data_IF_183069424027
#
_entry.id   IF_183069424027
#
_cell.length_a   1.000
_cell.length_b   1.000
_cell.length_c   1.000
_cell.angle_alpha   90.00
_cell.angle_beta   90.00
_cell.angle_gamma   90.00
#
_symmetry.space_group_name_H-M   'P 1'
#
loop_
_entity.id
_entity.type
_entity.pdbx_description
1 polymer ?
#
# COMPACT_ATOMS: atom_id res chain seq x y z
N UNK A 1 19.83 -2.49 11.00
CA UNK A 1 19.66 -2.15 12.64
C UNK A 1 17.94 -1.90 12.65
N UNK A 2 17.89 -3.36 13.38
CA UNK A 2 16.13 -3.27 14.23
C UNK A 2 15.99 -2.24 14.89
N UNK A 3 14.84 -1.49 14.34
CA UNK A 3 14.15 -0.22 15.85
C UNK A 3 13.58 -0.86 17.01
N UNK A 4 13.01 -1.78 16.54
CA UNK A 4 11.97 -2.56 17.50
C UNK A 4 12.18 -4.48 17.82
N UNK A 5 12.27 -4.38 19.09
CA UNK A 5 12.99 -5.74 19.02
C UNK A 5 11.85 -6.75 18.45
N UNK A 6 12.44 -8.39 18.38
CA UNK A 6 12.33 -8.88 17.96
C UNK A 6 10.31 -9.82 18.21
N UNK A 7 10.27 -9.38 18.96
CA UNK A 7 9.17 -9.86 19.83
C UNK A 7 7.78 -8.82 19.44
N UNK A 8 8.24 -8.04 18.66
CA UNK A 8 7.31 -6.65 18.60
C UNK A 8 6.97 -6.72 16.62
N UNK A 9 6.08 -7.06 16.49
CA UNK A 9 5.69 -6.91 14.96
C UNK A 9 4.95 -5.69 14.36
N UNK A 10 6.06 -4.41 13.86
CA UNK A 10 5.21 -3.54 13.65
C UNK A 10 4.21 -2.86 12.26
N UNK A 11 2.81 -3.34 13.01
CA UNK A 11 1.71 -3.84 11.65
C UNK A 11 0.02 -3.57 12.57
N UNK A 12 -0.66 -3.07 11.83
CA UNK A 12 -2.34 -3.07 12.65
C UNK A 12 -3.15 -3.91 11.57
N UNK A 13 -4.01 -4.27 12.24
CA UNK A 13 -5.55 -4.89 11.48
C UNK A 13 -6.49 -4.17 11.45
N UNK A 14 -6.01 -2.43 11.62
CA UNK A 14 -7.63 -1.63 11.27
C UNK A 14 -7.96 -1.77 9.94
N UNK A 15 -8.68 -1.57 9.62
CA UNK A 15 -9.21 -1.99 7.98
C UNK A 15 -9.04 -3.23 7.24
N UNK A 16 -8.36 -4.43 7.71
CA UNK A 16 -7.53 -5.38 7.55
C UNK A 16 -6.45 -5.21 6.03
N UNK A 17 -6.29 -4.59 6.41
CA UNK A 17 -5.17 -4.02 4.68
C UNK A 17 -4.00 -3.65 5.69
N UNK A 18 -3.49 -4.28 6.64
CA UNK A 18 -2.02 -4.25 7.43
C UNK A 18 -1.25 -2.60 7.59
N UNK A 19 -2.37 -1.58 7.27
CA UNK A 19 -1.77 0.25 7.79
C UNK A 19 0.06 0.41 7.01
N UNK A 20 0.27 -0.56 5.65
CA UNK A 20 1.52 -0.87 5.56
C UNK A 20 2.22 1.13 6.31
N UNK A 21 1.77 1.92 6.10
CA UNK A 21 2.18 3.23 6.40
C UNK A 21 1.80 4.08 7.66
N UNK A 22 0.35 3.41 8.19
CA UNK A 22 -0.52 3.68 9.30
C UNK A 22 0.19 3.11 10.44
N UNK A 23 0.82 2.06 10.40
CA UNK A 23 1.27 1.17 11.40
C UNK A 23 2.37 1.91 12.56
N UNK A 24 3.07 2.73 12.20
CA UNK A 24 3.50 3.72 12.96
C UNK A 24 3.92 5.21 12.37
N UNK A 25 4.72 5.79 13.45
CA UNK A 25 5.10 7.22 13.46
C UNK A 25 6.39 7.54 14.13
N UNK A 26 7.46 8.56 13.82
CA UNK A 26 8.30 8.64 14.30
C UNK A 26 8.69 10.66 14.55
N UNK A 27 8.70 10.81 16.03
CA UNK A 27 9.24 12.01 15.95
C UNK A 27 10.38 12.42 16.58
N UNK A 28 11.59 12.92 15.91
CA UNK A 28 12.91 12.67 17.06
C UNK A 28 13.35 11.08 16.75
N UNK A 29 13.33 11.05 18.60
CA UNK A 29 14.21 9.40 19.02
C UNK A 29 12.67 8.87 19.05
N UNK A 30 11.34 9.51 19.30
CA UNK A 30 10.76 8.10 19.47
C UNK A 30 9.88 7.99 18.52
N UNK A 31 8.97 6.17 18.20
CA UNK A 31 8.61 5.75 17.36
C UNK A 31 7.37 5.52 18.50
N UNK A 32 6.29 5.53 17.82
CA UNK A 32 4.73 5.39 17.80
C UNK A 32 4.51 4.34 17.09
N UNK A 33 3.73 3.32 17.74
CA UNK A 33 3.46 1.84 16.67
C UNK A 33 2.47 1.14 17.02
N UNK A 34 1.51 0.16 16.18
CA UNK A 34 1.00 -0.45 16.27
C UNK A 34 1.57 -2.16 16.40
N UNK A 35 1.54 -3.02 17.47
CA UNK A 35 2.27 -3.96 17.57
C UNK A 35 0.70 -5.15 17.10
N UNK A 36 1.25 -6.02 15.87
CA UNK A 36 0.27 -6.86 15.35
C UNK A 36 -0.04 -7.85 16.48
N UNK A 37 0.39 -8.55 17.69
CA UNK A 37 0.13 -9.72 18.11
C UNK A 37 -1.19 -8.85 19.24
N UNK A 38 -1.51 -7.95 19.88
CA UNK A 38 -2.35 -7.42 20.57
C UNK A 38 -3.40 -6.05 19.90
N UNK A 39 -2.39 -5.47 19.26
CA UNK A 39 -3.12 -4.16 18.17
C UNK A 39 -2.92 -3.47 19.27
N UNK A 40 -2.34 -3.14 20.25
CA UNK A 40 -2.62 -1.79 20.97
C UNK A 40 -1.06 -0.71 20.63
N UNK A 41 -1.39 0.34 20.96
CA UNK A 41 -0.06 1.40 19.98
C UNK A 41 0.66 1.18 21.43
N UNK A 42 2.13 1.03 21.22
CA UNK A 42 3.90 1.26 21.84
C UNK A 42 4.49 2.11 21.61
N UNK A 43 5.08 2.88 22.17
CA UNK A 43 5.91 3.87 22.68
C UNK A 43 7.62 3.17 22.66
N UNK A 44 8.65 3.67 21.80
CA UNK A 44 9.50 3.33 22.09
C UNK A 44 10.73 4.50 21.63
N UNK A 45 11.64 4.76 22.18
CA UNK A 45 13.17 5.18 22.22
C UNK A 45 14.11 4.96 21.35
N UNK A 46 14.39 5.38 20.13
CA UNK A 46 15.66 4.47 18.90
C UNK A 46 16.49 4.20 19.61
N UNK A 47 16.94 3.12 19.97
CA UNK A 47 18.25 2.30 20.48
C UNK A 47 17.64 1.66 22.10
N UNK A 48 16.58 1.76 22.28
CA UNK A 48 15.90 1.44 23.36
C UNK A 48 15.50 -0.41 23.32
N UNK A 49 15.60 -1.04 23.68
CA UNK A 49 14.94 -2.76 23.84
C UNK A 49 13.43 -2.86 24.55
N UNK A 50 13.05 -1.69 25.17
CA UNK A 50 11.57 -1.41 26.21
C UNK A 50 10.63 -0.85 25.72
N UNK A 51 9.92 -1.46 24.61
CA UNK A 51 8.33 -0.93 23.94
C UNK A 51 7.20 -0.45 25.60
N UNK A 52 6.83 0.77 25.44
CA UNK A 52 5.83 1.05 26.78
C UNK A 52 4.45 1.04 25.69
N UNK A 53 3.43 0.25 26.69
CA UNK A 53 2.28 0.32 26.12
C UNK A 53 1.59 1.74 25.96
N UNK A 54 1.14 2.13 25.25
CA UNK A 54 0.30 3.39 25.61
C UNK A 54 -1.00 3.52 25.54
N UNK A 55 -1.56 2.34 25.46
CA UNK A 55 -3.03 2.22 25.24
C UNK A 55 -3.52 0.89 26.38
N UNK A 56 -4.91 1.04 26.40
CA UNK A 56 -4.99 -0.43 27.88
C UNK A 56 -4.74 -1.30 27.08
N UNK A 57 -4.86 -2.41 27.97
CA UNK A 57 -5.16 -4.02 27.50
C UNK A 57 -6.31 -4.69 27.46
N UNK A 58 -6.45 -4.30 26.23
CA UNK A 58 -8.26 -5.08 26.44
C UNK A 58 -9.01 -6.24 26.12
N UNK A 59 -7.54 -7.13 26.75
CA UNK A 59 -7.75 -8.86 26.36
C UNK A 59 -8.27 -9.49 25.54
N UNK A 60 -7.50 -8.65 24.55
CA UNK A 60 -7.74 -9.16 22.60
C UNK A 60 -7.55 -8.02 21.85
N UNK A 61 -7.30 -8.25 20.48
CA UNK A 61 -7.03 -7.53 19.34
C UNK A 61 -8.45 -7.39 19.05
N UNK A 62 -9.15 -6.38 19.97
CA UNK A 62 -10.36 -5.90 19.98
C UNK A 62 -10.71 -4.32 19.85
N UNK A 63 -8.93 -3.66 19.66
CA UNK A 63 -8.91 -2.30 19.68
C UNK A 63 -7.65 -2.08 18.77
N UNK A 64 -8.33 -1.11 17.56
CA UNK A 64 -7.00 -1.36 16.56
C UNK A 64 -6.74 -0.02 16.36
N UNK A 65 -5.36 0.48 15.81
CA UNK A 65 -5.06 1.78 15.42
C UNK A 65 -4.52 2.14 14.45
N UNK A 66 -4.62 3.10 13.36
CA UNK A 66 -3.49 3.41 12.18
C UNK A 66 -3.61 4.70 12.26
N UNK A 67 -2.80 5.30 11.30
CA UNK A 67 -2.55 6.45 10.36
C UNK A 67 -2.47 7.59 11.33
N UNK A 68 -1.61 7.36 12.12
CA UNK A 68 -1.61 8.26 13.84
C UNK A 68 -0.22 9.54 13.34
N UNK A 69 -0.47 10.52 14.06
CA UNK A 69 0.62 11.53 13.78
C UNK A 69 0.96 12.30 15.56
N UNK A 70 1.63 12.69 15.59
CA UNK A 70 2.03 13.50 16.67
C UNK A 70 1.74 14.69 16.75
N UNK A 71 0.63 15.20 17.67
CA UNK A 71 0.32 16.71 18.15
C UNK A 71 1.25 17.81 18.80
N UNK A 72 2.29 18.60 17.79
CA UNK A 72 3.03 19.74 17.92
C UNK A 72 2.71 20.69 19.15
N UNK A 73 1.25 20.23 19.92
CA UNK A 73 0.68 21.44 20.69
C UNK A 73 0.36 20.82 22.08
N UNK A 74 0.07 19.72 22.01
CA UNK A 74 0.14 18.85 23.00
C UNK A 74 0.58 17.37 23.16
N UNK A 75 1.38 17.40 24.34
CA UNK A 75 2.03 15.93 24.88
C UNK A 75 0.85 14.65 24.68
N UNK A 76 0.81 14.05 23.24
CA UNK A 76 -0.29 13.43 22.56
C UNK A 76 -0.06 13.34 20.93
N UNK A 77 -0.50 11.60 20.64
CA UNK A 77 -0.53 10.52 19.56
C UNK A 77 -2.41 10.93 19.03
N UNK A 78 -2.22 11.45 17.64
CA UNK A 78 -3.97 11.35 17.32
C UNK A 78 -3.54 10.40 16.03
N UNK A 79 -4.90 9.70 16.40
CA UNK A 79 -4.58 8.33 15.19
C UNK A 79 -6.08 7.81 15.07
N UNK A 80 -6.31 7.20 14.35
CA UNK A 80 -7.72 6.61 13.12
C UNK A 80 -7.87 5.18 14.78
N UNK A 81 -8.88 4.99 15.27
CA UNK A 81 -8.98 3.96 15.85
C UNK A 81 -10.44 3.22 15.57
N UNK A 82 -10.31 1.89 15.43
CA UNK A 82 -11.41 0.81 15.17
C UNK A 82 -11.64 0.44 16.37
N UNK A 83 -13.02 0.37 16.65
CA UNK A 83 -13.36 -0.14 18.14
C UNK A 83 -14.65 -1.61 18.26
N UNK A 84 -14.07 -2.77 18.24
CA UNK A 84 -14.82 -3.91 17.91
C UNK A 84 -15.31 -4.72 18.92
N UNK A 85 -15.13 -3.62 20.30
CA UNK A 85 -15.40 -3.84 21.36
C UNK A 85 -16.85 -4.54 21.68
N UNK A 86 -17.76 -3.68 21.03
CA UNK A 86 -19.30 -3.69 21.09
C UNK A 86 -19.71 -4.80 19.92
N UNK A 87 -19.70 -4.47 18.60
CA UNK A 87 -19.44 -4.93 16.93
C UNK A 87 -18.13 -5.80 16.68
N UNK A 88 -17.84 -6.69 16.50
CA UNK A 88 -16.79 -7.41 15.41
C UNK A 88 -16.84 -7.05 14.62
N UNK A 89 -17.91 -7.11 13.79
CA UNK A 89 -18.51 -7.22 12.29
C UNK A 89 -18.74 -5.42 11.42
N UNK A 90 -19.20 -4.67 12.28
CA UNK A 90 -19.41 -3.30 12.08
C UNK A 90 -18.52 -2.29 13.38
N UNK A 91 -16.93 -2.30 13.32
CA UNK A 91 -16.43 -1.85 14.47
C UNK A 91 -16.67 -0.05 14.17
N UNK A 92 -17.07 0.80 15.49
CA UNK A 92 -17.33 1.92 15.38
C UNK A 92 -15.83 2.68 15.07
N UNK A 93 -15.36 3.10 14.02
CA UNK A 93 -14.45 3.96 14.04
C UNK A 93 -14.19 5.37 14.21
N UNK A 94 -13.17 5.65 14.78
CA UNK A 94 -13.19 7.21 15.37
C UNK A 94 -11.85 7.77 14.81
N UNK A 95 -11.17 8.91 15.50
CA UNK A 95 -10.04 9.93 15.46
C UNK A 95 -10.02 10.19 16.62
N UNK A 96 -9.08 9.27 17.38
CA UNK A 96 -8.72 9.51 18.86
C UNK A 96 -7.63 10.18 19.36
N UNK A 97 -7.32 10.95 20.57
CA UNK A 97 -6.36 11.23 21.12
C UNK A 97 -5.50 9.90 22.45
N UNK A 98 -4.30 9.88 22.02
CA UNK A 98 -3.85 9.39 22.96
C UNK A 98 -2.78 9.91 23.67
N UNK A 99 -2.21 10.03 25.04
CA UNK A 99 -1.90 10.67 25.67
C UNK A 99 -0.11 10.24 26.00
N UNK A 100 0.75 10.70 25.10
CA UNK A 100 2.06 10.29 25.37
C UNK A 100 2.93 10.08 26.50
N UNK A 101 2.75 8.70 27.50
CA UNK A 101 3.26 8.87 29.04
C UNK A 101 3.96 7.41 28.70
N UNK A 102 4.95 7.38 29.98
CA UNK A 102 5.84 6.42 30.15
C UNK A 102 5.21 5.80 31.57
N UNK A 103 3.96 6.03 32.10
CA UNK A 103 3.60 5.43 33.24
C UNK A 103 2.20 5.21 33.12
N UNK A 104 1.51 5.39 32.69
CA UNK A 104 -0.04 5.00 32.53
C UNK A 104 -0.26 5.08 31.55
N UNK A 105 -1.07 4.06 31.25
CA UNK A 105 -2.00 3.19 29.74
C UNK A 105 -3.38 4.19 30.35
N UNK A 106 -4.32 4.67 29.40
CA UNK A 106 -5.68 5.41 29.96
C UNK A 106 -6.25 5.37 28.02
N UNK A 107 -7.54 4.55 28.51
CA UNK A 107 -8.63 5.27 27.30
C UNK A 107 -8.10 6.32 26.54
N UNK A 108 -7.91 6.02 25.23
CA UNK A 108 -8.47 7.22 23.94
C UNK A 108 -9.50 8.07 24.44
N UNK A 109 -9.03 9.57 24.12
CA UNK A 109 -10.01 10.11 24.30
C UNK A 109 -10.77 10.75 22.85
N UNK A 110 -11.73 10.50 22.57
CA UNK A 110 -12.81 10.44 20.68
C UNK A 110 -12.67 12.47 20.80
N UNK A 111 -11.75 12.42 19.62
CA UNK A 111 -11.95 13.68 18.94
C UNK A 111 -13.31 13.89 17.65
N UNK A 112 -12.96 12.82 17.06
CA UNK A 112 -13.92 12.54 15.84
C UNK A 112 -14.89 11.57 15.63
N UNK A 113 -15.99 10.91 15.64
CA UNK A 113 -16.93 10.19 15.46
C UNK A 113 -18.21 11.04 14.73
N UNK A 114 -19.06 10.02 14.18
CA UNK A 114 -20.45 9.79 13.41
C UNK A 114 -20.65 9.52 12.17
N UNK A 115 -19.63 9.21 12.05
CA UNK A 115 -19.29 8.85 10.38
C UNK A 115 -18.98 6.98 10.77
N UNK A 116 -18.72 6.36 8.94
CA UNK A 116 -18.60 5.19 9.52
C UNK A 116 -16.75 4.62 8.99
N UNK A 117 -15.89 5.80 8.39
CA UNK A 117 -15.00 5.73 8.01
C UNK A 117 -13.60 6.57 8.38
N UNK A 118 -13.06 6.85 8.87
CA UNK A 118 -11.67 8.00 8.90
C UNK A 118 -10.20 7.98 8.34
N UNK A 119 -9.77 8.87 8.02
CA UNK A 119 -8.11 8.51 7.25
C UNK A 119 -7.51 10.03 7.63
N UNK A 120 -6.49 10.15 7.60
CA UNK A 120 -5.08 11.01 7.38
C UNK A 120 -5.33 11.77 8.51
N UNK A 121 -5.40 11.76 10.14
CA UNK A 121 -6.04 12.81 10.92
C UNK A 121 -4.27 13.21 10.87
N UNK A 122 -4.42 14.95 10.46
CA UNK A 122 -2.72 15.88 10.13
C UNK A 122 -3.10 16.73 10.54
N UNK A 123 -2.31 17.19 11.79
CA UNK A 123 -2.44 18.60 12.96
C UNK A 123 -1.57 19.60 11.98
N UNK A 124 -2.12 20.78 12.08
CA UNK A 124 -1.39 22.25 11.67
C UNK A 124 -0.83 22.51 12.78
N UNK A 125 0.87 22.54 12.26
CA UNK A 125 1.56 23.10 13.25
C UNK A 125 1.58 24.32 13.69
N UNK A 126 0.84 25.33 13.10
CA UNK A 126 0.42 27.21 13.64
C UNK A 126 -0.17 26.95 14.08
N UNK A 127 -1.85 26.14 13.92
CA UNK A 127 -3.26 26.54 14.72
C UNK A 127 -3.47 25.41 15.71
N UNK A 128 -4.26 25.52 16.12
CA UNK A 128 -4.89 24.33 17.03
C UNK A 128 -6.32 23.40 16.62
N UNK A 129 -5.85 22.98 15.28
CA UNK A 129 -6.61 22.62 13.77
C UNK A 129 -6.11 21.21 13.76
N UNK A 130 -7.18 20.72 12.83
CA UNK A 130 -6.81 19.35 12.36
C UNK A 130 -7.18 19.49 11.20
N UNK A 131 -6.89 18.99 10.00
CA UNK A 131 -7.41 18.58 8.70
C UNK A 131 -7.36 16.33 9.02
N UNK A 132 -8.23 16.41 8.36
CA UNK A 132 -8.95 14.91 7.90
C UNK A 132 -9.96 14.36 6.81
N UNK A 133 -10.32 12.99 6.62
CA UNK A 133 -11.15 12.11 5.49
C UNK A 133 -11.99 11.63 6.11
N UNK A 134 -12.59 11.86 5.85
CA UNK A 134 -14.44 10.55 6.31
C UNK A 134 -15.10 10.56 5.05
N UNK A 135 -15.52 9.17 5.35
CA UNK A 135 -16.64 8.93 3.84
C UNK A 135 -17.66 7.76 4.92
N UNK A 136 -18.64 7.66 4.34
CA UNK A 136 -19.73 6.29 4.34
C UNK A 136 -19.85 5.48 3.46
N UNK A 137 -20.53 4.56 4.33
CA UNK A 137 -21.10 3.37 3.35
C UNK A 137 -22.26 4.09 2.41
N UNK A 138 -22.22 3.10 1.08
CA UNK A 138 -21.50 2.76 0.24
C UNK A 138 -20.27 2.97 -0.57
N UNK A 139 -19.85 4.30 -0.23
CA UNK A 139 -18.66 4.60 -1.16
C UNK A 139 -17.46 3.72 -0.33
N UNK A 140 -16.29 3.74 -1.43
CA UNK A 140 -15.07 3.80 -0.94
C UNK A 140 -14.30 4.82 -0.69
N UNK A 141 -13.51 5.62 -0.27
CA UNK A 141 -12.44 6.35 -0.10
C UNK A 141 -12.46 7.29 -1.70
N UNK A 142 -12.12 6.31 -2.47
CA UNK A 142 -11.70 6.57 -3.81
C UNK A 142 -13.19 7.06 -4.79
N UNK A 143 -14.21 6.38 -4.38
CA UNK A 143 -15.57 6.46 -5.11
C UNK A 143 -15.97 8.00 -4.70
N UNK A 144 -15.99 8.22 -3.30
CA UNK A 144 -16.36 10.04 -2.70
C UNK A 144 -15.90 9.73 -1.32
N UNK A 145 -15.21 10.96 -0.90
CA UNK A 145 -14.72 11.23 0.67
C UNK A 145 -14.92 12.72 1.01
N UNK A 146 -14.88 13.10 1.91
CA UNK A 146 -14.65 14.68 2.20
C UNK A 146 -13.91 15.15 3.13
N UNK A 147 -13.12 16.16 3.24
CA UNK A 147 -11.71 16.52 3.83
C UNK A 147 -12.36 17.97 4.47
N UNK A 148 -12.30 17.46 5.36
CA UNK A 148 -12.88 18.45 6.83
C UNK A 148 -11.04 19.35 7.36
N UNK A 149 -11.68 20.29 8.16
CA UNK A 149 -10.51 20.88 8.97
C UNK A 149 -11.27 21.78 9.73
N UNK A 150 -10.74 21.59 11.06
CA UNK A 150 -11.37 22.26 11.86
C UNK A 150 -10.91 21.89 13.44
N UNK A 151 -11.71 22.18 14.53
CA UNK A 151 -12.23 21.74 16.12
C UNK A 151 -12.76 20.44 15.83
N UNK A 152 -12.99 19.90 16.73
CA UNK A 152 -14.24 18.76 17.68
C UNK A 152 -15.57 19.17 17.41
N UNK A 153 -15.46 20.80 17.54
CA UNK A 153 -17.06 21.44 18.18
C UNK A 153 -16.99 22.26 16.74
N UNK A 154 -15.88 22.50 15.88
CA UNK A 154 -16.30 23.62 14.19
C UNK A 154 -15.30 23.24 13.13
N UNK A 155 -16.36 22.59 12.84
CA UNK A 155 -15.48 21.51 11.36
C UNK A 155 -16.10 22.52 10.24
N UNK A 156 -15.46 22.49 9.16
CA UNK A 156 -15.98 23.45 7.43
C UNK A 156 -15.20 21.70 6.80
N UNK A 157 -15.67 21.79 5.43
CA UNK A 157 -16.19 20.71 4.73
C UNK A 157 -15.28 21.57 3.54
N UNK A 158 -13.89 20.96 3.33
CA UNK A 158 -12.88 22.01 2.54
C UNK A 158 -12.95 21.37 0.82
N UNK A 159 -13.73 19.97 1.41
CA UNK A 159 -13.57 19.38 -0.20
C UNK A 159 -14.57 18.07 -0.35
N UNK A 160 -15.53 17.91 -1.08
CA UNK A 160 -16.24 16.65 -1.22
C UNK A 160 -17.52 16.80 -0.27
N UNK A 161 -17.52 18.09 0.09
CA UNK A 161 -19.08 18.74 0.98
C UNK A 161 -20.13 18.70 -0.84
N UNK A 162 -19.33 19.21 -1.82
CA UNK A 162 -20.66 19.31 -2.63
C UNK A 162 -21.35 18.56 -3.45
N UNK A 163 -23.18 17.94 -3.37
CA UNK A 163 -23.47 16.92 -3.82
C UNK A 163 -23.60 16.84 -5.47
N UNK A 164 -23.07 18.05 -5.96
CA UNK A 164 -23.10 18.03 -7.50
C UNK A 164 -21.83 17.82 -8.24
N UNK A 165 -20.87 17.87 -7.53
CA UNK A 165 -19.22 17.27 -7.66
C UNK A 165 -18.84 15.80 -6.77
N UNK A 166 -19.14 14.71 -7.71
CA UNK A 166 -18.03 13.92 -6.98
C UNK A 166 -16.66 14.23 -7.43
N UNK A 167 -15.83 14.12 -5.56
CA UNK A 167 -14.72 14.01 -5.30
C UNK A 167 -14.10 13.09 -4.45
N UNK A 168 -12.64 12.76 -4.17
CA UNK A 168 -12.26 11.83 -3.68
C UNK A 168 -11.04 12.41 -3.09
N UNK A 169 -11.03 13.50 -2.02
CA UNK A 169 -9.81 14.00 -1.71
C UNK A 169 -9.13 13.05 -0.50
N UNK A 170 -7.48 12.66 -0.76
CA UNK A 170 -6.56 12.12 0.20
C UNK A 170 -5.31 13.13 0.29
N UNK A 171 -4.67 12.35 1.41
CA UNK A 171 -3.28 12.30 1.49
C UNK A 171 -3.13 14.11 2.17
N UNK A 172 -4.25 14.92 2.75
CA UNK A 172 -3.75 16.19 3.11
C UNK A 172 -2.59 16.32 4.12
N UNK A 173 -1.93 17.56 3.95
CA UNK A 173 -0.49 17.79 4.30
C UNK A 173 0.08 19.42 4.83
N UNK A 174 0.10 19.81 5.62
CA UNK A 174 -0.02 21.27 6.01
C UNK A 174 1.55 21.51 5.75
N UNK A 175 1.65 23.11 5.41
CA UNK A 175 2.99 23.00 5.38
C UNK A 175 3.45 23.64 6.77
N UNK A 176 4.53 23.82 6.75
CA UNK A 176 5.48 24.64 8.34
C UNK A 176 4.55 25.99 8.86
N UNK A 177 3.85 26.55 6.97
CA UNK A 177 3.17 28.20 7.61
C UNK A 177 2.01 27.50 8.12
N UNK A 178 1.16 26.79 8.12
CA UNK A 178 -0.34 26.20 8.20
C UNK A 178 -0.48 26.08 6.69
N UNK A 179 -0.11 26.30 5.91
CA UNK A 179 -0.66 25.88 4.47
C UNK A 179 -1.53 24.49 4.09
N UNK A 180 -2.69 24.46 4.03
CA UNK A 180 -3.58 22.92 3.51
C UNK A 180 -3.12 22.75 1.84
N UNK A 181 -2.36 21.68 1.66
CA UNK A 181 -2.54 20.99 0.62
C UNK A 181 -2.95 19.53 0.61
N UNK A 182 -3.74 18.84 -0.45
CA UNK A 182 -4.12 17.81 -0.48
C UNK A 182 -4.18 17.36 -2.22
N UNK A 183 -4.40 16.39 -2.02
CA UNK A 183 -4.88 15.40 -3.67
C UNK A 183 -6.51 15.59 -4.00
N UNK A 184 -6.80 15.49 -4.81
CA UNK A 184 -8.31 15.18 -5.22
C UNK A 184 -8.58 15.03 -6.50
N UNK A 185 -9.32 14.48 -7.40
CA UNK A 185 -9.90 13.99 -8.56
C UNK A 185 -10.78 14.87 -9.19
N UNK A 186 -11.10 15.81 -8.28
CA UNK A 186 -11.72 16.99 -9.31
C UNK A 186 -11.47 17.39 -10.54
N UNK A 187 -12.95 17.66 -11.37
CA UNK A 187 -12.56 18.44 -12.50
C UNK A 187 -12.01 17.18 -13.91
N UNK A 188 -10.83 17.16 -13.16
CA UNK A 188 -10.24 16.51 -14.57
C UNK A 188 -10.35 15.16 -14.42
N UNK A 189 -10.62 14.14 -13.52
CA UNK A 189 -10.88 12.59 -13.40
C UNK A 189 -9.23 12.13 -12.69
N UNK A 190 -8.45 13.00 -12.58
CA UNK A 190 -7.28 12.78 -12.44
C UNK A 190 -6.87 13.18 -10.95
N UNK A 191 -6.20 12.68 -10.18
CA UNK A 191 -5.85 12.92 -8.46
C UNK A 191 -4.34 13.71 -8.76
N UNK A 192 -4.51 15.25 -8.75
CA UNK A 192 -4.13 16.18 -9.05
C UNK A 192 -3.65 17.22 -7.46
N UNK A 193 -2.88 17.98 -7.50
CA UNK A 193 -2.16 18.57 -6.21
C UNK A 193 -3.16 19.94 -6.09
N UNK A 194 -3.97 20.19 -4.90
CA UNK A 194 -4.67 21.28 -4.56
C UNK A 194 -3.77 21.77 -3.58
N UNK A 195 -4.01 23.42 -2.96
CA UNK A 195 -4.38 24.23 -1.78
C UNK A 195 -5.83 24.69 -1.56
N UNK A 196 -5.88 24.97 -0.31
CA UNK A 196 -6.86 25.48 0.47
C UNK A 196 -6.16 27.15 0.75
N UNK A 197 -7.27 27.99 0.05
CA UNK A 197 -7.52 29.54 -0.33
C UNK A 197 -8.15 29.69 1.54
N UNK A 198 -7.65 29.87 2.55
CA UNK A 198 -8.37 29.82 3.84
C UNK A 198 -9.18 31.00 3.46
N UNK A 199 -8.55 32.39 3.00
CA UNK A 199 -9.37 33.77 3.18
C UNK A 199 -10.34 33.73 2.29
N UNK A 200 -10.49 33.34 0.95
CA UNK A 200 -12.17 33.28 -0.16
C UNK A 200 -11.99 31.81 0.39
N UNK A 201 -11.81 31.19 1.35
CA UNK A 201 -12.39 29.66 1.07
C UNK A 201 -12.74 29.14 0.00
N UNK A 202 -11.47 29.02 -0.61
CA UNK A 202 -12.09 28.28 -2.26
C UNK A 202 -10.45 27.47 -2.47
N UNK A 203 -10.55 26.11 -3.33
CA UNK A 203 -9.75 24.98 -3.67
C UNK A 203 -8.93 25.22 -5.13
N UNK A 204 -7.76 25.76 -4.70
CA UNK A 204 -6.88 26.33 -5.66
C UNK A 204 -5.89 25.26 -6.39
N UNK A 205 -5.92 24.80 -7.67
CA UNK A 205 -4.93 23.76 -8.46
C UNK A 205 -3.75 23.96 -8.32
N UNK A 206 -3.19 23.34 -8.42
CA UNK A 206 -1.48 24.39 -8.09
C UNK A 206 -0.78 23.72 -9.53
N UNK A 207 -1.35 22.57 -10.13
CA UNK A 207 -0.47 22.04 -10.94
C UNK A 207 -1.51 20.86 -11.90
N UNK A 208 -1.89 21.24 -13.33
CA UNK A 208 -3.33 20.15 -13.60
C UNK A 208 -2.20 19.64 -14.86
N UNK A 209 -2.36 18.03 -14.49
CA UNK A 209 -1.83 16.79 -15.66
C UNK A 209 -2.82 15.68 -15.49
N UNK A 210 -3.00 15.37 -16.69
CA UNK A 210 -3.37 14.39 -16.83
C UNK A 210 -2.67 12.83 -16.31
N UNK A 211 -2.44 12.95 -15.12
CA UNK A 211 -1.69 12.05 -14.45
C UNK A 211 -2.10 11.84 -12.64
N UNK A 212 -1.69 10.85 -12.34
CA UNK A 212 -2.12 10.85 -11.10
C UNK A 212 -1.14 11.18 -9.81
N UNK A 213 -1.03 11.74 -8.99
CA UNK A 213 -0.39 12.32 -7.52
C UNK A 213 -0.44 11.05 -6.27
N UNK A 214 -1.25 10.75 -6.06
CA UNK A 214 -1.57 10.06 -4.88
C UNK A 214 -0.45 8.86 -5.10
N UNK A 215 -0.82 8.33 -6.60
CA UNK A 215 0.67 7.17 -6.63
C UNK A 215 0.44 7.40 -8.63
N UNK A 216 1.60 8.42 -8.52
CA UNK A 216 2.04 8.41 -10.19
C UNK A 216 2.71 7.45 -10.73
N UNK A 217 1.85 6.94 -11.90
CA UNK A 217 2.03 6.10 -12.48
C UNK A 217 1.58 6.69 -13.86
N UNK A 218 2.64 6.98 -14.56
CA UNK A 218 2.40 7.21 -16.12
C UNK A 218 3.18 6.32 -17.12
N UNK A 219 2.48 5.58 -18.70
CA UNK A 219 2.64 4.83 -19.11
C UNK A 219 3.75 3.58 -17.99
N UNK A 220 3.04 3.14 -17.08
CA UNK A 220 3.34 2.05 -16.09
C UNK A 220 4.69 2.52 -14.71
N UNK A 221 5.17 3.31 -14.92
CA UNK A 221 6.24 3.88 -14.17
C UNK A 221 5.95 5.16 -13.16
N UNK A 222 6.41 4.85 -11.92
CA UNK A 222 6.80 6.45 -11.36
C UNK A 222 7.38 7.25 -11.54
N UNK A 223 7.05 8.41 -11.13
CA UNK A 223 8.34 9.47 -11.61
C UNK A 223 8.15 10.45 -9.84
N UNK A 224 9.18 11.30 -10.00
CA UNK A 224 9.68 12.12 -8.94
C UNK A 224 9.61 13.55 -9.41
N UNK A 225 8.97 14.23 -9.19
CA UNK A 225 9.46 16.02 -8.83
C UNK A 225 8.91 17.22 -8.03
N UNK A 226 9.60 18.11 -8.19
CA UNK A 226 9.46 19.40 -7.38
C UNK A 226 8.68 19.75 -8.09
N UNK A 227 7.31 20.57 -7.38
CA UNK A 227 6.36 21.46 -7.78
C UNK A 227 6.54 22.67 -6.87
N UNK A 228 7.06 23.72 -7.19
CA UNK A 228 7.09 24.84 -7.28
C UNK A 228 5.47 25.94 -7.30
N UNK A 229 5.48 25.87 -5.97
CA UNK A 229 3.76 26.29 -5.95
C UNK A 229 3.33 27.87 -6.03
N UNK A 230 4.73 28.75 -6.10
CA UNK A 230 4.43 30.18 -5.96
C UNK A 230 4.70 30.16 -8.05
N UNK A 231 5.49 29.60 -8.52
CA UNK A 231 5.72 29.97 -9.93
C UNK A 231 4.78 28.76 -10.68
N UNK A 232 4.14 27.55 -10.18
CA UNK A 232 3.07 27.09 -10.52
C UNK A 232 3.84 25.74 -11.41
N UNK A 233 5.38 25.88 -11.39
CA UNK A 233 6.08 25.14 -11.83
C UNK A 233 6.62 23.39 -11.58
N UNK A 234 6.36 22.77 -12.15
CA UNK A 234 7.26 21.34 -12.16
C UNK A 234 7.83 20.65 -12.34
N UNK A 235 9.24 20.53 -11.85
CA UNK A 235 10.36 20.44 -12.19
C UNK A 235 10.88 18.57 -12.09
N UNK A 236 10.99 17.26 -12.83
CA UNK A 236 11.22 16.01 -12.72
C UNK A 236 12.45 15.80 -12.56
N UNK A 237 12.33 14.62 -11.67
CA UNK A 237 13.62 14.48 -11.30
C UNK A 237 14.27 13.56 -11.81
N UNK A 238 15.20 13.01 -11.91
CA UNK A 238 16.02 12.25 -13.12
C UNK A 238 16.42 11.17 -11.63
N UNK A 239 16.41 9.60 -11.59
CA UNK A 239 16.10 9.19 -10.45
C UNK A 239 15.72 7.91 -11.59
N UNK A 240 16.77 7.16 -10.67
CA UNK A 240 17.10 5.46 -11.54
C UNK A 240 15.97 4.57 -11.12
N UNK A 241 14.48 5.17 -10.40
CA UNK A 241 14.11 4.45 -9.76
C UNK A 241 12.61 4.29 -10.63
N UNK A 242 11.93 3.09 -11.13
CA UNK A 242 10.49 3.08 -12.00
C UNK A 242 9.40 2.77 -11.34
N UNK A 243 9.40 2.72 -9.80
CA UNK A 243 8.44 2.84 -8.93
C UNK A 243 9.19 3.03 -7.60
N UNK A 244 8.12 3.94 -7.24
CA UNK A 244 8.66 4.67 -6.13
C UNK A 244 7.26 4.90 -4.81
N UNK A 245 7.73 5.12 -3.81
CA UNK A 245 7.36 4.99 -2.79
C UNK A 245 7.21 5.68 -1.45
N UNK A 246 6.94 6.06 -0.28
CA UNK A 246 7.53 6.51 0.76
C UNK A 246 8.68 7.39 1.20
N UNK A 247 8.23 9.12 0.49
CA UNK A 247 9.62 9.80 0.28
C UNK A 247 9.25 10.44 1.86
N UNK A 248 10.41 10.63 2.26
CA UNK A 248 10.66 11.09 3.61
C UNK A 248 12.00 12.31 2.71
N UNK A 249 11.67 13.86 3.26
CA UNK A 249 12.56 15.21 3.61
C UNK A 249 13.27 15.36 4.64
N UNK A 250 15.03 15.48 4.05
CA UNK A 250 15.85 16.27 4.93
C UNK A 250 16.28 17.45 4.69
N UNK A 251 17.22 18.29 4.82
CA UNK A 251 17.81 19.31 4.57
C UNK A 251 18.74 19.24 3.57
N UNK A 252 18.56 19.69 2.63
CA UNK A 252 19.18 19.52 1.19
C UNK A 252 19.13 18.10 0.73
N UNK A 253 17.97 17.09 1.02
CA UNK A 253 18.39 16.26 0.63
C UNK A 253 16.78 15.79 0.46
N UNK A 254 16.30 14.38 0.35
CA UNK A 254 15.24 13.20 0.25
C UNK A 254 15.75 11.63 0.26
N UNK A 255 14.89 11.07 1.36
CA UNK A 255 15.12 9.45 1.48
C UNK A 255 14.14 9.11 0.59
N UNK A 256 14.16 7.52 -0.12
CA UNK A 256 12.92 7.27 -1.21
C UNK A 256 13.27 5.51 -1.08
N UNK A 257 11.85 5.01 -0.92
CA UNK A 257 12.16 3.56 -1.11
C UNK A 257 11.34 3.53 -2.67
N UNK A 258 11.91 2.75 -3.46
CA UNK A 258 11.71 2.37 -4.76
C UNK A 258 12.08 1.19 -5.40
N UNK A 259 11.80 0.75 -6.37
CA UNK A 259 12.92 -0.31 -7.41
C UNK A 259 12.70 -0.34 -8.72
N UNK A 260 13.58 -0.52 -9.52
CA UNK A 260 13.50 -0.89 -11.04
C UNK A 260 13.43 -2.11 -11.69
N UNK A 261 13.56 -2.31 -13.14
CA UNK A 261 13.74 -3.52 -13.45
C UNK A 261 15.13 -4.55 -13.29
N UNK A 262 15.95 -3.31 -12.62
CA UNK A 262 17.23 -4.31 -12.40
C UNK A 262 17.38 -3.76 -11.04
N UNK A 263 17.13 -3.19 -10.32
CA UNK A 263 17.24 -2.81 -9.01
C UNK A 263 16.11 -3.25 -7.99
N UNK A 264 16.39 -4.13 -6.85
CA UNK A 264 15.15 -4.48 -5.89
C UNK A 264 14.63 -3.44 -5.14
N UNK A 265 13.29 -3.76 -4.32
CA UNK A 265 13.25 -2.76 -3.18
C UNK A 265 14.67 -1.93 -2.20
N UNK A 266 14.35 -1.04 -2.42
CA UNK A 266 15.87 -0.62 -1.98
C UNK A 266 15.56 1.07 -1.52
N UNK A 267 16.43 1.53 -0.22
CA UNK A 267 16.40 3.23 -0.19
C UNK A 267 17.01 3.49 -0.36
N UNK A 268 16.93 4.59 -0.83
CA UNK A 268 17.78 5.66 -1.31
C UNK A 268 18.11 7.03 -1.19
N UNK A 269 18.73 7.63 -0.87
CA UNK A 269 19.00 8.47 -0.26
C UNK A 269 19.58 9.53 -1.95
N UNK A 270 18.91 10.81 -1.82
CA UNK A 270 18.92 11.48 -3.41
C UNK A 270 19.36 12.75 -2.59
N UNK A 271 20.23 13.67 -3.21
CA UNK A 271 20.55 15.07 -3.46
C UNK A 271 20.23 15.93 -3.94
N UNK A 272 19.63 16.79 -3.56
CA UNK A 272 19.11 18.33 -4.52
C UNK A 272 20.47 18.93 -4.78
N UNK A 273 20.05 20.01 -5.82
CA UNK A 273 20.65 21.09 -6.24
C UNK A 273 20.35 22.35 -5.19
N UNK A 274 21.27 23.21 -4.82
CA UNK A 274 20.71 24.33 -3.65
C UNK A 274 18.90 24.90 -4.36
N UNK A 275 18.38 24.90 -5.36
CA UNK A 275 17.53 25.23 -6.08
C UNK A 275 15.80 23.90 -5.25
N UNK A 276 16.48 22.84 -4.89
CA UNK A 276 15.86 22.16 -4.79
C UNK A 276 15.32 21.12 -5.36
N UNK A 277 15.39 21.77 -7.51
CA UNK A 277 15.00 21.31 -8.72
C UNK A 277 15.43 20.30 -9.33
N UNK A 278 17.08 19.99 -9.31
CA UNK A 278 17.52 18.98 -9.55
C UNK A 278 18.22 17.22 -8.92
N UNK A 279 18.40 16.60 -9.03
CA UNK A 279 19.39 15.79 -8.26
C UNK A 279 20.60 15.74 -8.87
N UNK A 280 21.39 15.90 -7.37
CA UNK A 280 22.73 15.66 -8.23
C UNK A 280 23.37 14.86 -7.48
N UNK A 281 22.83 13.82 -6.72
CA UNK A 281 23.15 12.57 -6.39
C UNK A 281 22.19 11.78 -5.97
N UNK A 282 22.48 10.46 -6.43
CA UNK A 282 21.66 9.22 -5.71
C UNK A 282 22.63 8.17 -5.31
N UNK A 283 22.29 7.58 -4.24
CA UNK A 283 22.85 6.84 -3.58
C UNK A 283 21.90 5.50 -2.57
N UNK A 284 21.94 4.56 -3.04
CA UNK A 284 21.51 3.33 -2.48
C UNK A 284 22.30 3.30 -0.90
N UNK A 285 21.06 3.40 0.19
CA UNK A 285 21.46 3.49 1.72
C UNK A 285 21.31 2.21 1.71
N UNK A 286 19.59 1.56 1.79
CA UNK A 286 19.59 -0.34 2.08
C UNK A 286 19.15 -0.65 0.55
N UNK A 287 19.56 -1.95 0.76
CA UNK A 287 18.65 -2.62 -0.33
C UNK A 287 18.09 -4.28 0.31
N UNK A 288 16.97 -4.41 -0.48
CA UNK A 288 16.23 -5.89 0.04
C UNK A 288 17.11 -7.17 -0.15
N UNK A 289 17.98 -6.88 -1.57
CA UNK A 289 18.82 -8.07 -1.93
C UNK A 289 20.06 -7.48 -2.29
N UNK A 290 21.13 -7.97 -1.75
CA UNK A 290 22.94 -7.79 -1.15
C UNK A 290 23.17 -8.17 -3.23
N UNK A 291 22.47 -10.05 -3.43
CA UNK A 291 23.02 -10.33 -4.27
C UNK A 291 22.50 -10.32 -5.74
N UNK A 292 21.31 -9.17 -6.21
CA UNK A 292 20.86 -9.08 -6.94
C UNK A 292 22.01 -8.87 -8.25
N UNK A 293 23.35 -8.36 -8.02
CA UNK A 293 23.84 -8.57 -9.39
C UNK A 293 24.24 -9.50 -10.00
N UNK A 294 24.71 -10.45 -8.86
CA UNK A 294 24.78 -11.84 -9.55
C UNK A 294 24.06 -12.19 -10.73
N UNK A 295 22.16 -12.21 -10.67
CA UNK A 295 21.00 -12.64 -11.40
C UNK A 295 20.99 -11.36 -12.48
N UNK A 296 21.68 -10.16 -12.67
CA UNK A 296 21.02 -9.48 -13.46
C UNK A 296 20.91 -9.96 -15.08
N UNK A 297 22.06 -10.77 -15.31
CA UNK A 297 21.92 -11.44 -16.69
C UNK A 297 21.13 -12.09 -16.99
N UNK A 298 20.40 -12.77 -15.97
CA UNK A 298 18.84 -13.50 -16.21
C UNK A 298 17.71 -12.64 -16.18
N UNK A 299 17.59 -10.96 -15.92
CA UNK A 299 16.48 -10.23 -15.35
C UNK A 299 16.10 -10.47 -17.30
N UNK A 300 14.67 -10.39 -17.03
CA UNK A 300 13.64 -9.92 -18.41
C UNK A 300 13.45 -8.47 -18.04
N UNK A 301 13.44 -7.93 -19.00
CA UNK A 301 13.41 -6.39 -19.10
C UNK A 301 11.79 -5.90 -19.30
N UNK A 302 10.95 -4.95 -18.73
CA UNK A 302 9.81 -4.84 -18.86
C UNK A 302 9.33 -3.92 -19.93
N UNK A 303 8.63 -4.23 -20.93
CA UNK A 303 7.99 -3.46 -22.12
C UNK A 303 6.74 -3.55 -21.51
N UNK A 304 6.10 -1.43 -21.66
CA UNK A 304 5.12 -1.15 -21.95
C UNK A 304 4.33 -1.35 -22.94
N UNK A 305 3.08 -1.89 -22.99
CA UNK A 305 2.34 -2.48 -24.21
C UNK A 305 1.13 -2.03 -24.15
N UNK A 306 0.03 -1.05 -25.10
CA UNK A 306 -1.39 -0.91 -25.06
C UNK A 306 -2.03 -2.15 -26.20
N UNK A 307 -2.71 -2.06 -25.88
CA UNK A 307 -3.76 -2.96 -27.14
C UNK A 307 -5.27 -2.70 -26.68
N UNK A 308 -5.65 -2.48 -28.10
CA UNK A 308 -7.55 -1.98 -27.64
C UNK A 308 -8.92 -3.42 -26.87
N UNK A 309 -9.35 -3.27 -26.20
CA UNK A 309 -10.50 -3.62 -25.76
C UNK A 309 -11.35 -4.01 -26.84
N UNK A 310 -12.33 -4.84 -26.38
CA UNK A 310 -13.89 -5.12 -26.97
C UNK A 310 -14.46 -4.48 -27.26
N UNK A 311 -14.13 -2.80 -26.28
CA UNK A 311 -15.27 -2.19 -26.26
C UNK A 311 -14.32 -0.59 -27.37
N UNK A 312 -14.78 -0.30 -28.27
CA UNK A 312 -14.37 0.69 -29.39
C UNK A 312 -14.38 1.71 -28.49
N UNK A 313 -12.82 1.97 -29.07
CA UNK A 313 -12.11 3.46 -28.56
C UNK A 313 -11.25 3.29 -26.75
N UNK A 314 -11.99 2.06 -26.45
CA UNK A 314 -11.29 1.92 -24.64
C UNK A 314 -9.67 0.93 -25.37
N UNK A 315 -8.84 1.24 -24.20
CA UNK A 315 -7.09 0.59 -24.45
C UNK A 315 -7.12 -0.09 -23.14
N UNK A 316 -6.68 -1.35 -23.41
CA UNK A 316 -6.11 -1.88 -21.52
C UNK A 316 -4.46 -1.57 -21.95
N UNK A 317 -3.92 -1.63 -21.03
CA UNK A 317 -2.19 -1.19 -20.95
C UNK A 317 -1.86 -2.76 -19.91
N UNK A 318 -0.50 -3.08 -20.39
CA UNK A 318 0.36 -3.61 -19.55
C UNK A 318 2.10 -4.01 -19.63
N UNK A 319 2.48 -4.70 -18.93
CA UNK A 319 4.19 -4.55 -18.43
C UNK A 319 3.99 -5.86 -18.71
N UNK A 320 4.75 -5.85 -20.39
CA UNK A 320 4.98 -7.56 -21.09
C UNK A 320 6.61 -7.62 -20.73
N UNK A 321 6.72 -8.88 -20.49
CA UNK A 321 8.12 -9.25 -20.25
C UNK A 321 8.34 -10.75 -21.20
N UNK A 322 9.22 -10.35 -22.09
CA UNK A 322 9.81 -11.70 -23.12
C UNK A 322 10.45 -12.43 -22.52
N UNK A 323 10.45 -13.79 -22.94
CA UNK A 323 11.71 -15.06 -22.18
C UNK A 323 12.67 -14.40 -22.64
N UNK A 324 13.96 -14.69 -21.67
CA UNK A 324 14.97 -14.08 -21.87
C UNK A 324 15.76 -14.85 -21.04
N UNK A 325 17.16 -15.71 -21.76
CA UNK A 325 18.48 -16.02 -20.87
C UNK A 325 19.71 -15.87 -21.57
N UNK A 326 20.26 -15.47 -20.96
CA UNK A 326 21.81 -15.50 -21.71
C UNK A 326 22.13 -16.51 -22.09
N UNK A 327 22.01 -17.92 -21.73
CA UNK A 327 22.06 -19.44 -22.13
C UNK A 327 21.15 -19.67 -23.33
N UNK A 328 20.32 -19.88 -23.17
CA UNK A 328 19.11 -19.87 -23.97
C UNK A 328 18.07 -19.46 -24.89
N UNK A 329 17.85 -19.58 -26.38
CA UNK A 329 17.21 -19.27 -26.54
C UNK A 329 16.26 -20.03 -27.60
N UNK A 330 14.79 -19.42 -27.60
CA UNK A 330 13.61 -19.79 -28.34
C UNK A 330 14.06 -21.29 -29.83
N UNK A 331 13.08 -21.97 -29.94
CA UNK A 331 12.77 -22.16 -31.50
C UNK A 331 11.83 -20.73 -32.68
N UNK A 332 12.69 -20.61 -33.60
CA UNK A 332 11.92 -19.99 -34.38
C UNK A 332 9.91 -20.45 -34.87
N UNK A 333 10.42 -21.57 -34.80
CA UNK A 333 9.29 -22.16 -35.36
C UNK A 333 7.47 -22.52 -34.39
N UNK A 334 8.25 -22.55 -32.86
CA UNK A 334 7.53 -22.28 -31.38
C UNK A 334 7.24 -20.99 -30.86
N UNK A 335 6.09 -20.91 -30.33
CA UNK A 335 5.83 -19.85 -29.48
C UNK A 335 6.18 -20.42 -28.19
N UNK A 336 6.66 -19.48 -27.17
CA UNK A 336 7.13 -19.34 -25.76
C UNK A 336 5.53 -19.66 -25.00
N UNK A 337 5.02 -19.95 -23.94
CA UNK A 337 4.09 -20.13 -23.36
C UNK A 337 3.85 -18.66 -22.78
N UNK A 338 3.03 -17.90 -22.54
CA UNK A 338 2.71 -16.92 -22.21
C UNK A 338 1.63 -16.83 -20.47
N UNK A 339 2.21 -16.66 -19.61
CA UNK A 339 1.78 -16.10 -18.11
C UNK A 339 0.99 -15.17 -18.51
N UNK A 340 -0.05 -14.57 -18.10
CA UNK A 340 -0.69 -13.25 -17.86
C UNK A 340 -1.19 -13.20 -16.53
N UNK A 341 -0.38 -12.23 -15.97
CA UNK A 341 -0.83 -12.08 -14.51
C UNK A 341 -1.91 -10.90 -14.52
N UNK A 342 -3.33 -11.07 -13.60
CA UNK A 342 -4.17 -9.85 -13.69
C UNK A 342 -3.87 -9.50 -12.07
N UNK A 343 -3.04 -8.21 -12.17
CA UNK A 343 -3.12 -7.63 -10.84
C UNK A 343 -4.28 -6.80 -10.50
N UNK A 344 -5.12 -7.14 -9.28
CA UNK A 344 -6.17 -6.66 -8.70
C UNK A 344 -5.65 -5.58 -7.76
N UNK A 345 -5.33 -4.66 -8.23
CA UNK A 345 -5.04 -2.97 -7.52
C UNK A 345 -6.36 -2.13 -7.26
N UNK A 346 -7.22 -2.21 -6.46
CA UNK A 346 -8.03 -1.13 -6.54
C UNK A 346 -7.71 0.02 -5.44
N UNK A 347 -7.54 1.71 -5.99
CA UNK A 347 -6.84 2.47 -4.87
C UNK A 347 -6.13 2.22 -4.30
N UNK A 348 -4.88 1.08 -4.34
CA UNK A 348 -4.07 1.36 -3.13
C UNK A 348 -4.24 -0.21 -2.32
N UNK A 349 -4.94 -0.61 -2.45
CA UNK A 349 -5.31 -1.42 -1.70
C UNK A 349 -4.68 -3.06 -2.39
N UNK A 350 -4.06 -4.10 -1.92
CA UNK A 350 -3.61 -5.10 -2.17
C UNK A 350 -5.04 -6.42 -2.23
N UNK A 351 -5.53 -6.90 -3.23
CA UNK A 351 -6.44 -7.68 -3.20
C UNK A 351 -5.05 -8.98 -3.88
N UNK A 352 -4.55 -9.65 -3.06
CA UNK A 352 -4.24 -10.91 -3.65
C UNK A 352 -4.95 -11.54 -3.89
N UNK A 353 -5.90 -11.82 -4.32
CA UNK A 353 -6.48 -13.72 -5.24
C UNK A 353 -5.38 -14.21 -4.85
N UNK A 354 -5.97 -15.33 -3.82
CA UNK A 354 -5.42 -16.61 -4.22
C UNK A 354 -5.01 -16.64 -5.48
N UNK A 355 -3.61 -17.19 -5.79
CA UNK A 355 -2.68 -17.50 -6.39
C UNK A 355 -3.29 -18.06 -7.84
N UNK A 356 -4.04 -17.51 -8.48
CA UNK A 356 -4.94 -18.38 -9.25
C UNK A 356 -3.96 -18.49 -10.82
N UNK A 357 -3.30 -20.00 -10.89
CA UNK A 357 -2.84 -20.21 -12.48
C UNK A 357 -4.23 -20.74 -12.79
N UNK A 358 -4.69 -19.95 -13.94
CA UNK A 358 -5.15 -20.37 -15.30
C UNK A 358 -4.08 -20.90 -16.14
N UNK A 359 -4.65 -22.41 -17.09
CA UNK A 359 -4.21 -22.66 -18.11
C UNK A 359 -5.02 -22.81 -18.89
N UNK A 360 -4.79 -23.07 -20.25
CA UNK A 360 -5.83 -22.95 -21.59
C UNK A 360 -6.68 -24.16 -21.08
N UNK A 361 -8.22 -23.61 -21.49
CA UNK A 361 -9.22 -24.54 -21.68
C UNK A 361 -9.35 -25.07 -19.77
N UNK A 362 -9.42 -23.47 -19.14
CA UNK A 362 -10.12 -23.48 -17.80
C UNK A 362 -9.47 -24.61 -16.52
N UNK A 363 -8.25 -25.03 -16.46
CA UNK A 363 -7.26 -25.76 -15.68
C UNK A 363 -6.85 -24.67 -14.26
N UNK A 364 -7.07 -24.78 -13.23
CA UNK A 364 -6.96 -24.14 -11.93
C UNK A 364 -5.80 -24.77 -10.86
N UNK A 365 -4.37 -23.83 -11.08
CA UNK A 365 -3.99 -24.37 -9.26
C UNK A 365 -4.42 -22.84 -8.48
N UNK A 366 -4.65 -23.32 -7.29
CA UNK A 366 -5.24 -22.18 -5.84
C UNK A 366 -4.28 -22.19 -5.37
N UNK A 367 -4.62 -21.80 -4.28
CA UNK A 367 -4.11 -21.57 -2.98
C UNK A 367 -4.61 -20.46 -1.66
N UNK A 368 -5.34 -20.77 -0.87
CA UNK A 368 -5.85 -20.16 0.17
C UNK A 368 -4.99 -20.48 2.01
N UNK A 369 -5.45 -19.24 2.41
CA UNK A 369 -4.90 -19.27 3.96
C UNK A 369 -5.91 -19.50 5.00
N UNK A 370 -6.22 -19.79 5.55
CA UNK A 370 -7.26 -20.42 6.85
C UNK A 370 -7.47 -19.15 7.15
N UNK A 371 -6.16 -18.01 7.49
CA UNK A 371 -7.06 -17.02 8.72
C UNK A 371 -6.95 -15.91 7.85
N UNK A 372 -7.43 -16.01 6.39
CA UNK A 372 -7.86 -14.72 5.81
C UNK A 372 -9.16 -14.05 6.14
N UNK A 373 -9.17 -13.44 6.46
CA UNK A 373 -10.71 -12.32 6.52
C UNK A 373 -10.97 -11.66 5.33
N UNK A 374 -9.98 -11.13 4.61
CA UNK A 374 -10.52 -10.38 3.17
C UNK A 374 -11.49 -11.63 2.06
N UNK A 375 -10.53 -12.45 2.25
CA UNK A 375 -11.10 -13.51 0.97
C UNK A 375 -11.18 -15.04 1.97
N UNK A 376 -12.51 -15.29 2.26
CA UNK A 376 -12.70 -16.22 3.42
C UNK A 376 -11.89 -17.53 2.86
N UNK A 377 -11.77 -18.89 2.92
CA UNK A 377 -10.91 -19.68 2.83
C UNK A 377 -12.67 -20.88 2.10
N UNK A 378 -13.52 -20.81 2.72
CA UNK A 378 -14.59 -21.39 2.34
C UNK A 378 -14.95 -21.33 0.11
N UNK A 379 -14.32 -19.48 0.11
CA UNK A 379 -14.85 -19.09 -1.23
C UNK A 379 -13.63 -19.63 -2.70
N UNK A 380 -12.58 -20.35 -1.96
CA UNK A 380 -11.21 -21.15 -2.72
C UNK A 380 -12.16 -22.21 -2.66
N UNK A 381 -12.41 -23.07 -1.30
CA UNK A 381 -12.94 -24.47 -1.14
C UNK A 381 -13.77 -24.29 -2.55
N UNK A 382 -15.03 -23.50 -2.23
CA UNK A 382 -16.33 -23.98 -3.40
C UNK A 382 -15.88 -23.67 -5.19
N UNK A 383 -15.09 -22.88 -5.21
CA UNK A 383 -13.84 -22.87 -6.55
C UNK A 383 -13.66 -23.92 -7.07
N UNK A 384 -12.84 -24.15 -6.15
CA UNK A 384 -11.33 -25.82 -6.14
C UNK A 384 -13.06 -26.78 -6.85
N UNK A 385 -13.86 -26.66 -6.00
CA UNK A 385 -14.72 -28.24 -5.61
C UNK A 385 -15.94 -27.99 -6.94
N UNK A 386 -15.86 -26.82 -7.42
CA UNK A 386 -16.85 -26.69 -9.01
C UNK A 386 -16.16 -26.83 -10.19
N UNK A 387 -14.88 -26.72 -10.29
CA UNK A 387 -13.50 -27.11 -11.40
C UNK A 387 -13.44 -28.35 -10.92
N UNK A 388 -13.06 -28.99 -9.88
CA UNK A 388 -12.98 -30.17 -9.74
C UNK A 388 -14.46 -31.05 -10.14
N UNK A 389 -15.55 -30.84 -10.10
CA UNK A 389 -16.58 -31.39 -10.62
C UNK A 389 -16.88 -31.88 -11.70
N UNK A 390 -16.16 -30.60 -12.89
CA UNK A 390 -16.17 -30.23 -14.11
C UNK A 390 -15.64 -31.41 -14.83
N UNK A 391 -14.60 -32.08 -14.35
CA UNK A 391 -13.28 -33.31 -14.25
C UNK A 391 -12.52 -32.20 -14.80
N UNK A 392 -12.00 -30.79 -15.20
CA UNK A 392 -10.76 -30.15 -15.33
C UNK A 392 -9.85 -30.18 -13.98
N UNK A 393 -8.36 -30.41 -14.61
CA UNK A 393 -6.97 -30.61 -13.71
C UNK A 393 -7.33 -29.54 -13.04
N UNK A 394 -7.37 -29.85 -11.60
CA UNK A 394 -6.89 -28.56 -10.58
C UNK A 394 -6.46 -29.49 -9.34
N UNK A 395 -5.49 -28.50 -8.53
CA UNK A 395 -5.12 -28.91 -7.66
C UNK A 395 -5.38 -27.64 -6.13
N UNK A 396 -5.33 -27.02 -4.72
CA UNK A 396 -5.76 -26.95 -3.80
C UNK A 396 -4.44 -27.12 -2.85
N UNK A 397 -3.93 -26.12 -2.74
CA UNK A 397 -3.01 -25.89 -0.94
C UNK A 397 -3.67 -24.95 -0.03
N UNK A 398 -4.03 -25.50 1.12
CA UNK A 398 -4.08 -24.78 2.01
C UNK A 398 -2.60 -24.59 2.99
N UNK A 399 -2.50 -23.48 3.56
CA UNK A 399 -1.79 -23.15 4.77
C UNK A 399 -2.25 -22.27 5.68
N UNK A 400 -2.14 -22.97 6.87
CA UNK A 400 -2.25 -23.08 8.34
C UNK A 400 -1.33 -21.81 8.91
N UNK A 401 -1.60 -20.80 9.81
CA UNK A 401 -1.28 -19.86 10.27
C UNK A 401 -0.66 -18.91 9.69
N UNK A 402 -1.30 -18.25 8.15
CA UNK A 402 -0.90 -17.11 7.31
C UNK A 402 -2.00 -16.24 6.89
N UNK A 403 -2.15 -15.32 7.22
CA UNK A 403 -2.71 -14.19 6.99
C UNK A 403 -3.47 -14.07 5.97
N UNK A 404 -3.99 -12.65 5.11
CA UNK A 404 -4.20 -12.64 3.90
C UNK A 404 -2.60 -12.04 3.30
N UNK A 405 -2.25 -12.72 2.25
CA UNK A 405 -1.34 -12.90 1.53
C UNK A 405 0.30 -13.70 2.05
N UNK A 406 0.92 -14.65 1.46
CA UNK A 406 1.74 -15.20 1.90
C UNK A 406 3.17 -14.59 2.96
N UNK A 407 3.20 -15.15 3.80
CA UNK A 407 4.61 -14.20 4.63
C UNK A 407 6.05 -15.32 4.99
N UNK A 408 5.42 -16.31 5.73
CA UNK A 408 6.41 -17.22 5.47
C UNK A 408 7.32 -17.72 4.46
N UNK A 409 8.30 -17.45 4.63
CA UNK A 409 9.27 -17.74 3.21
C UNK A 409 9.38 -18.84 2.60
N UNK A 410 9.14 -20.03 3.13
CA UNK A 410 9.24 -21.18 2.72
C UNK A 410 7.80 -21.85 2.58
N UNK A 411 6.61 -20.98 2.70
CA UNK A 411 5.00 -21.06 2.35
C UNK A 411 4.95 -20.01 0.21
N UNK A 412 5.94 -19.17 0.92
CA UNK A 412 6.21 -18.52 -0.65
C UNK A 412 6.74 -19.01 -1.35
N UNK A 413 7.94 -19.98 -1.05
CA UNK A 413 8.76 -20.69 -1.70
C UNK A 413 8.08 -21.98 -2.25
N UNK A 414 7.64 -22.65 -1.58
CA UNK A 414 6.96 -24.00 -1.78
C UNK A 414 5.32 -23.50 -2.85
N UNK A 415 5.13 -22.51 -2.82
CA UNK A 415 3.89 -21.77 -3.85
C UNK A 415 4.98 -21.41 -5.55
N UNK A 416 5.44 -20.78 -5.13
CA UNK A 416 6.22 -20.42 -6.65
C UNK A 416 6.54 -21.90 -7.05
N UNK A 417 7.66 -22.61 -6.35
CA UNK A 417 7.77 -24.24 -7.19
C UNK A 417 6.91 -24.62 -7.78
N UNK A 418 5.33 -25.14 -7.09
CA UNK A 418 3.92 -25.50 -7.30
C UNK A 418 3.72 -25.01 -8.91
N UNK A 419 3.38 -23.84 -8.50
CA UNK A 419 3.07 -23.10 -9.83
C UNK A 419 3.57 -23.28 -10.93
N UNK A 420 5.75 -23.39 -10.89
CA UNK A 420 6.18 -23.85 -11.90
C UNK A 420 6.03 -25.22 -12.22
N UNK A 421 6.10 -25.83 -11.69
CA UNK A 421 5.28 -27.44 -11.94
C UNK A 421 4.02 -27.49 -12.00
N UNK A 422 2.88 -26.67 -11.92
CA UNK A 422 1.95 -26.89 -12.24
C UNK A 422 1.98 -26.91 -14.05
N UNK A 423 2.71 -25.84 -14.49
CA UNK A 423 2.75 -24.70 -15.69
C UNK A 423 3.69 -26.34 -16.49
N UNK A 424 4.72 -26.27 -15.76
CA UNK A 424 5.65 -27.25 -16.67
C UNK A 424 4.67 -28.41 -16.89
N UNK A 425 3.70 -29.39 -16.06
CA UNK A 425 2.99 -30.37 -16.58
C UNK A 425 2.33 -30.28 -17.54
N UNK A 426 1.06 -29.46 -16.96
CA UNK A 426 0.39 -28.76 -17.68
C UNK A 426 0.20 -28.29 -18.89
N UNK A 427 0.98 -26.99 -19.27
CA UNK A 427 0.88 -26.42 -20.38
C UNK A 427 1.98 -26.24 -21.00
N UNK A 428 3.36 -26.34 -20.69
CA UNK A 428 4.98 -26.52 -21.25
C UNK A 428 4.66 -28.11 -21.65
N UNK A 429 4.50 -28.87 -20.98
CA UNK A 429 4.97 -30.83 -21.32
C UNK A 429 6.86 -30.79 -21.26
N UNK A 430 7.49 -30.27 -19.98
CA UNK A 430 8.57 -29.76 -19.73
C UNK A 430 9.02 -30.60 -18.55
N UNK A 431 10.13 -30.94 -17.95
CA UNK A 431 10.63 -31.58 -16.56
C UNK A 431 11.31 -30.09 -16.49
N UNK A 432 11.08 -29.50 -14.70
CA UNK A 432 11.83 -28.44 -14.20
C UNK A 432 13.20 -28.85 -13.69
N UNK A 433 13.95 -28.15 -14.23
CA UNK A 433 15.55 -27.87 -13.54
C UNK A 433 15.97 -28.45 -12.25
N UNK A 434 14.81 -28.36 -10.92
CA UNK A 434 14.93 -28.75 -9.50
C UNK A 434 14.42 -29.79 -9.11
N UNK A 435 14.99 -30.12 -8.42
CA UNK A 435 14.46 -31.54 -7.79
C UNK A 435 12.80 -31.23 -6.83
N UNK A 436 11.77 -30.75 -7.39
CA UNK A 436 10.38 -30.47 -7.12
C UNK A 436 9.68 -31.94 -6.57
N UNK A 437 9.33 -32.02 -5.03
CA UNK A 437 8.18 -32.74 -5.11
C UNK A 437 6.61 -32.23 -5.74
N UNK A 438 5.98 -32.83 -6.76
CA UNK A 438 4.97 -32.69 -7.19
C UNK A 438 3.71 -32.26 -6.20
N UNK A 439 2.75 -31.70 -6.22
CA UNK A 439 1.26 -31.60 -5.41
C UNK A 439 0.46 -32.51 -6.27
N UNK A 440 -0.55 -33.16 -5.71
CA UNK A 440 -1.28 -33.83 -6.67
C UNK A 440 -2.13 -33.16 -7.24
N UNK A 441 -2.21 -33.43 -8.45
CA UNK A 441 -2.97 -32.50 -9.45
C UNK A 441 -4.65 -33.51 -9.97
N UNK A 442 -5.82 -33.25 -9.55
CA UNK A 442 -6.98 -34.34 -9.45
C UNK A 442 -7.50 -33.86 -10.97
N UNK A 443 -8.00 -34.96 -11.86
CA UNK A 443 -8.42 -35.22 -13.19
C UNK A 443 -6.94 -34.96 -14.00
N UNK A 444 -5.97 -35.01 -13.60
CA UNK A 444 -4.59 -35.47 -14.20
C UNK A 444 -3.73 -36.74 -13.85
N UNK A 445 -3.42 -36.46 -12.64
CA UNK A 445 -2.97 -37.84 -11.69
C UNK A 445 -3.80 -38.56 -11.42
#
# INVERSE_FOLDING_TARGET
MDVTPREFAVRTLAQEYGGGSGAFAVQGDTVVFSNYNDQRLYRQTIGDSSPFPLTPDYSGPVVRYADGVFDPHFPRYVTVMEDHRNDGLNPVTTITAVTISDRDTNEPTVLVSGNDFYAFPRIDPSQKRMAWIEWSNPDMPWDKSQLLVGEVQKRICIAGGNPTLVESPTEPKWSSKGELFFITDRQSGFWNIYKWDEQSNVVIQLYALDAEFSKPIQNGRSYVGVLDHDLGTFSTLDIPFSSVTNIVTGDGCFYIEGASATLPVSIAKVNLDEKGTVATNFSIVWSSSADVTKYKSYFSLPEFIEFPTAIPGQHACAIFYAPYSPSFQGSSDEKPPLLVDLQMKHAGFWILMCSIGLAEDGQLLTSTMEEAQVVPPDQTKQIYKAIKDTGLPVALVEYEGEPHGFRKADNIKFTLEQQMVFFARLVGQFKVADEITPIKIENFD
#
